data_IF_995134164777
#
_entry.id   IF_995134164777
#
_cell.length_a   1.000
_cell.length_b   1.000
_cell.length_c   1.000
_cell.angle_alpha   90.00
_cell.angle_beta   90.00
_cell.angle_gamma   90.00
#
_symmetry.space_group_name_H-M   'P 1'
#
loop_
_entity.id
_entity.type
_entity.pdbx_description
1 polymer ?
#
# COMPACT_ATOMS: atom_id res chain seq x y z
N UNK A 1 7.21 7.48 -14.56
CA UNK A 1 6.24 7.72 -13.05
C UNK A 1 7.80 7.18 -12.23
N UNK A 2 8.17 8.21 -11.40
CA UNK A 2 9.08 7.67 -10.44
C UNK A 2 9.00 6.97 -9.41
N UNK A 3 8.83 5.42 -8.86
CA UNK A 3 8.74 4.95 -8.00
C UNK A 3 8.72 5.73 -6.65
N UNK A 4 7.47 5.58 -5.81
CA UNK A 4 7.39 5.74 -4.11
C UNK A 4 8.79 5.69 -3.61
N UNK A 5 9.71 6.71 -3.01
CA UNK A 5 10.59 6.78 -2.38
C UNK A 5 10.64 5.15 -1.61
N UNK A 6 11.30 4.72 -1.32
CA UNK A 6 11.09 3.50 -0.49
C UNK A 6 11.87 3.74 0.78
N UNK A 7 11.18 3.12 1.97
CA UNK A 7 11.85 3.93 3.53
C UNK A 7 12.63 3.53 3.92
N UNK A 8 13.84 4.25 3.93
CA UNK A 8 15.10 3.69 4.58
C UNK A 8 15.06 2.97 6.19
N UNK A 9 15.23 1.37 5.89
CA UNK A 9 15.41 1.10 7.02
C UNK A 9 16.20 1.78 8.08
N UNK A 10 15.86 1.57 9.61
CA UNK A 10 16.79 2.41 10.07
C UNK A 10 18.19 1.62 10.37
N UNK A 11 19.58 2.26 10.40
CA UNK A 11 20.85 1.12 10.80
C UNK A 11 20.85 0.40 12.26
N UNK A 12 20.78 -0.79 12.26
CA UNK A 12 20.60 -2.16 13.35
C UNK A 12 19.00 -2.24 13.69
N UNK A 13 18.12 -1.88 12.56
CA UNK A 13 16.89 -2.75 13.05
C UNK A 13 16.83 -3.94 11.96
N UNK A 14 16.02 -4.55 13.57
CA UNK A 14 16.57 -6.52 13.22
C UNK A 14 15.00 -6.53 13.71
N UNK A 15 14.45 -7.47 11.99
CA UNK A 15 12.78 -8.53 12.80
C UNK A 15 12.95 -8.51 13.86
N UNK A 16 12.05 -8.40 14.39
CA UNK A 16 11.63 -9.08 15.85
C UNK A 16 10.89 -10.39 15.36
N UNK A 17 11.26 -11.48 16.43
CA UNK A 17 10.89 -13.08 16.17
C UNK A 17 9.67 -13.12 16.00
N UNK A 18 8.91 -14.26 15.26
CA UNK A 18 7.43 -14.29 15.54
C UNK A 18 6.36 -13.45 14.53
N UNK A 19 7.25 -12.42 14.07
CA UNK A 19 6.49 -11.03 12.89
C UNK A 19 6.18 -11.89 11.76
N UNK A 20 4.79 -12.19 11.13
CA UNK A 20 5.16 -12.53 9.65
C UNK A 20 5.35 -11.77 8.67
N UNK A 21 5.95 -12.37 7.77
CA UNK A 21 7.07 -11.90 6.34
C UNK A 21 5.95 -11.36 5.49
N UNK A 22 6.10 -10.18 5.17
CA UNK A 22 5.24 -9.18 3.71
C UNK A 22 5.49 -9.95 2.84
N UNK A 23 4.91 -10.71 2.34
CA UNK A 23 4.91 -11.27 0.81
C UNK A 23 4.33 -11.15 -0.16
N UNK A 24 3.48 -10.20 0.07
CA UNK A 24 2.34 -9.54 -0.84
C UNK A 24 0.83 -9.29 -0.39
N UNK A 25 -0.05 -8.83 -0.79
CA UNK A 25 -1.19 -8.28 -0.56
C UNK A 25 -2.48 -8.96 -1.56
N UNK A 26 -3.27 -8.77 -1.01
CA UNK A 26 -4.59 -8.83 -1.74
C UNK A 26 -4.69 -10.86 -2.03
N UNK A 27 -3.57 -11.53 -1.82
CA UNK A 27 -3.57 -12.82 -2.51
C UNK A 27 -2.51 -13.04 -3.28
N UNK A 28 -2.25 -11.49 -3.69
CA UNK A 28 -0.58 -11.91 -4.64
C UNK A 28 0.11 -11.54 -3.81
N UNK A 29 1.09 -12.03 -4.33
CA UNK A 29 2.58 -12.60 -3.59
C UNK A 29 3.50 -11.71 -4.84
N UNK A 30 4.66 -10.53 -4.11
CA UNK A 30 5.57 -10.11 -4.39
C UNK A 30 6.30 -11.01 -5.44
N UNK A 31 6.95 -10.41 -6.91
CA UNK A 31 7.32 -11.46 -7.69
C UNK A 31 5.77 -11.99 -8.46
N UNK A 32 4.79 -11.91 -8.75
CA UNK A 32 4.20 -12.29 -9.39
C UNK A 32 3.74 -11.44 -10.70
N UNK A 33 3.74 -12.59 -11.23
CA UNK A 33 3.67 -11.73 -13.22
C UNK A 33 2.52 -11.10 -13.54
N UNK A 34 2.39 -9.62 -14.17
CA UNK A 34 1.47 -9.18 -14.38
C UNK A 34 0.06 -9.49 -15.04
N UNK A 35 0.42 -10.87 -15.60
CA UNK A 35 -1.02 -11.28 -16.09
C UNK A 35 -1.16 -12.52 -15.62
N UNK A 36 -0.72 -12.77 -14.45
CA UNK A 36 -1.17 -13.79 -13.85
C UNK A 36 -1.94 -13.17 -12.23
N UNK A 37 -1.06 -11.92 -12.31
CA UNK A 37 -2.07 -10.50 -11.22
C UNK A 37 -3.42 -10.35 -11.76
N UNK A 38 -3.29 -10.15 -12.83
CA UNK A 38 -4.50 -9.83 -13.83
C UNK A 38 -5.47 -10.71 -14.02
N UNK A 39 -5.15 -12.39 -14.39
CA UNK A 39 -6.12 -12.92 -14.32
C UNK A 39 -7.19 -13.47 -12.18
N UNK A 40 -6.06 -13.32 -11.75
CA UNK A 40 -6.30 -13.61 -10.02
C UNK A 40 -7.27 -12.19 -9.71
N UNK A 41 -7.03 -10.98 -10.28
CA UNK A 41 -8.27 -10.05 -9.99
C UNK A 41 -9.17 -9.86 -10.63
N UNK A 42 -9.02 -10.29 -11.49
CA UNK A 42 -10.51 -10.67 -12.52
C UNK A 42 -11.22 -11.70 -11.69
N UNK A 43 -10.51 -12.90 -11.33
CA UNK A 43 -11.14 -13.87 -10.71
C UNK A 43 -12.14 -13.88 -9.44
N UNK A 44 -10.89 -12.96 -8.64
CA UNK A 44 -11.89 -12.15 -7.71
C UNK A 44 -12.51 -11.25 -7.25
N UNK A 45 -13.34 -10.80 -8.91
CA UNK A 45 -14.25 -9.29 -9.00
C UNK A 45 -13.51 -8.09 -8.71
N UNK A 46 -12.25 -7.70 -8.74
CA UNK A 46 -11.77 -6.52 -8.65
C UNK A 46 -12.06 -5.71 -10.02
N UNK A 47 -12.58 -4.71 -10.02
CA UNK A 47 -12.99 -4.05 -10.98
C UNK A 47 -11.60 -3.15 -11.40
N UNK A 48 -10.45 -3.45 -13.00
CA UNK A 48 -9.43 -2.61 -13.34
C UNK A 48 -9.92 -1.67 -14.13
N UNK A 49 -9.58 -0.17 -13.76
CA UNK A 49 -10.19 0.86 -14.15
C UNK A 49 -9.18 1.04 -15.46
N UNK A 50 -7.76 1.41 -14.93
CA UNK A 50 -6.93 0.91 -16.33
C UNK A 50 -5.87 0.40 -15.90
N UNK A 51 -4.71 0.24 -17.09
CA UNK A 51 -3.66 -0.11 -16.82
C UNK A 51 -2.27 0.68 -17.80
N UNK A 52 -1.08 1.19 -17.19
CA UNK A 52 0.07 1.54 -18.31
C UNK A 52 0.99 0.81 -18.10
N UNK A 53 1.92 0.66 -18.71
CA UNK A 53 2.96 0.12 -19.24
C UNK A 53 3.73 -0.49 -18.03
N UNK A 54 3.73 -0.34 -16.99
CA UNK A 54 4.31 -0.34 -15.76
C UNK A 54 2.72 -0.12 -14.52
N UNK A 55 2.03 0.04 -14.58
CA UNK A 55 1.33 0.44 -13.23
C UNK A 55 -0.19 0.08 -14.05
N UNK A 56 -0.99 -0.51 -12.70
CA UNK A 56 -2.51 -1.32 -13.04
C UNK A 56 -2.89 -0.58 -12.08
N UNK A 57 -3.72 0.58 -12.48
CA UNK A 57 -5.25 1.03 -11.43
C UNK A 57 -6.35 -0.05 -11.03
N UNK A 58 -6.90 -0.55 -10.00
CA UNK A 58 -7.76 -0.87 -9.32
C UNK A 58 -8.96 0.37 -8.52
N UNK A 59 -10.33 -0.26 -8.73
CA UNK A 59 -11.18 0.35 -7.97
C UNK A 59 -11.79 -0.38 -7.03
N UNK A 60 -12.06 0.25 -6.17
CA UNK A 60 -13.45 -0.59 -4.91
C UNK A 60 -12.30 -1.93 -4.42
N UNK A 61 -11.24 -1.97 -3.80
CA UNK A 61 -10.06 -2.47 -3.81
C UNK A 61 -10.57 -2.82 -2.03
N UNK A 62 -11.07 -4.03 -1.39
CA UNK A 62 -11.55 -4.53 -0.16
C UNK A 62 -9.66 -5.06 0.35
N UNK A 63 -9.16 -4.44 1.30
CA UNK A 63 -7.74 -5.02 2.22
C UNK A 63 -7.43 -4.67 3.46
N UNK A 64 -7.18 -5.29 4.15
CA UNK A 64 -7.78 -5.16 5.60
C UNK A 64 -8.78 -5.26 6.32
N UNK A 65 -10.16 -5.38 5.49
CA UNK A 65 -11.22 -5.57 5.47
C UNK A 65 -12.03 -4.21 5.39
N UNK A 66 -11.16 -3.02 4.74
CA UNK A 66 -11.62 -1.97 4.50
C UNK A 66 -11.53 -1.46 2.61
N UNK A 67 -12.51 -1.32 2.78
CA UNK A 67 -12.36 -0.43 1.14
C UNK A 67 -11.67 0.76 0.59
N UNK A 68 -11.11 0.52 -0.28
CA UNK A 68 -9.54 1.26 -0.72
C UNK A 68 -10.35 2.05 -2.17
N UNK A 69 -11.20 2.81 -2.41
CA UNK A 69 -11.74 3.80 -3.44
C UNK A 69 -10.68 3.55 -4.74
N UNK A 70 -9.64 3.95 -4.63
CA UNK A 70 -8.31 4.02 -5.48
C UNK A 70 -6.49 2.98 -5.04
N UNK A 71 -6.43 2.09 -6.08
CA UNK A 71 -5.21 1.20 -5.87
C UNK A 71 -4.70 1.35 -7.43
N UNK A 72 -3.24 1.26 -7.09
CA UNK A 72 -2.15 1.83 -7.85
C UNK A 72 -1.24 0.27 -7.81
N UNK A 73 -1.10 -0.83 -8.66
CA UNK A 73 0.15 -1.78 -8.51
C UNK A 73 0.81 -1.43 -9.90
N UNK A 74 2.17 -1.63 -8.61
CA UNK A 74 3.03 -1.37 -9.59
C UNK A 74 4.22 -2.83 -10.00
N UNK A 75 4.35 -2.79 -11.31
CA UNK A 75 5.14 -3.75 -11.73
C UNK A 75 6.81 -3.74 -12.33
N UNK A 76 8.24 -3.91 -12.44
CA UNK A 76 8.94 -3.21 -12.87
C UNK A 76 8.78 -4.20 -14.13
N UNK A 77 10.01 -3.57 -15.09
CA UNK A 77 10.30 -4.02 -16.61
C UNK A 77 10.77 -5.23 -16.86
N UNK A 78 10.62 -6.00 -15.81
CA UNK A 78 10.46 -7.62 -15.80
C UNK A 78 8.93 -8.23 -16.22
N UNK A 79 7.91 -7.43 -16.15
CA UNK A 79 6.27 -7.35 -15.11
C UNK A 79 6.12 -8.34 -14.56
N UNK A 80 7.07 -8.26 -13.37
CA UNK A 80 6.78 -8.68 -12.11
C UNK A 80 6.21 -7.44 -10.76
N UNK A 81 5.24 -7.57 -10.20
CA UNK A 81 4.93 -7.14 -8.86
C UNK A 81 5.29 -6.63 -7.89
N UNK A 82 6.36 -5.16 -7.55
CA UNK A 82 7.36 -4.70 -6.88
C UNK A 82 6.70 -4.05 -5.78
N UNK A 83 5.62 -3.69 -6.09
CA UNK A 83 4.24 -2.82 -5.11
C UNK A 83 2.98 -2.86 -4.82
N UNK A 84 2.54 -1.94 -4.05
CA UNK A 84 0.79 -0.93 -4.52
C UNK A 84 0.73 0.00 -3.50
N UNK A 85 -0.27 0.72 -3.83
CA UNK A 85 -0.36 1.91 -3.19
C UNK A 85 -2.35 2.40 -3.02
N UNK A 86 -2.71 2.05 -2.00
CA UNK A 86 -3.90 2.10 -1.92
C UNK A 86 -4.29 3.27 -1.42
N UNK A 87 -5.23 4.05 -2.01
CA UNK A 87 -5.16 5.76 -1.59
C UNK A 87 -7.10 5.91 -0.86
N UNK A 88 -7.45 6.79 -0.45
CA UNK A 88 -8.44 6.86 0.56
C UNK A 88 -8.57 8.42 0.76
N UNK A 89 -9.27 8.99 0.05
CA UNK A 89 -9.22 10.55 -0.04
C UNK A 89 -10.81 10.75 0.30
N UNK A 90 -10.96 12.04 1.50
CA UNK A 90 -11.48 12.51 2.04
C UNK A 90 -11.78 14.07 2.01
N UNK A 91 -13.01 15.06 1.81
CA UNK A 91 -12.73 16.28 2.49
C UNK A 91 -12.76 16.91 3.21
N UNK A 92 -12.63 16.05 4.25
CA UNK A 92 -12.45 16.60 5.93
C UNK A 92 -11.21 15.42 6.62
N UNK A 93 -10.76 16.50 7.30
CA UNK A 93 -9.68 15.68 8.40
C UNK A 93 -10.00 14.56 9.01
N UNK A 94 -10.07 13.60 8.71
CA UNK A 94 -10.32 12.35 9.37
C UNK A 94 -9.40 10.98 9.20
N UNK A 95 -8.88 11.20 10.81
CA UNK A 95 -8.21 10.30 10.90
C UNK A 95 -8.89 8.78 11.76
N UNK A 96 -9.71 8.56 11.48
CA UNK A 96 -10.45 7.36 12.23
C UNK A 96 -10.27 6.25 11.27
N UNK A 97 -9.75 6.56 9.78
CA UNK A 97 -9.37 5.35 8.53
C UNK A 97 -7.81 4.95 8.92
N UNK A 98 -7.18 6.40 9.47
CA UNK A 98 -5.70 5.80 9.79
C UNK A 98 -5.06 5.14 10.57
N UNK A 99 -6.03 5.67 11.74
CA UNK A 99 -5.98 4.55 13.24
C UNK A 99 -7.01 3.39 12.98
N UNK A 100 -7.63 2.99 12.26
CA UNK A 100 -8.42 1.58 12.41
C UNK A 100 -6.95 0.94 11.65
N UNK A 101 -6.66 1.32 10.16
CA UNK A 101 -5.40 0.66 9.86
C UNK A 101 -4.33 0.58 10.60
N UNK A 102 -3.62 1.49 11.29
CA UNK A 102 -2.62 1.13 12.09
C UNK A 102 -3.08 0.51 13.13
N UNK A 103 -3.58 0.26 13.77
CA UNK A 103 -4.48 -0.33 15.23
C UNK A 103 -4.42 -1.90 14.77
N UNK A 104 -4.49 -2.39 13.37
CA UNK A 104 -4.58 -3.41 12.53
C UNK A 104 -3.13 -4.02 12.09
N UNK A 105 -2.28 -3.37 11.88
CA UNK A 105 -1.19 -3.66 11.33
C UNK A 105 -0.47 -3.40 12.51
N UNK A 106 -0.36 -2.74 13.85
CA UNK A 106 -0.17 -3.11 15.04
C UNK A 106 -0.54 -4.73 15.55
N UNK A 107 -1.65 -4.96 15.44
CA UNK A 107 -1.70 -6.32 15.67
C UNK A 107 -1.25 -7.27 15.34
N UNK A 108 -0.88 -7.18 14.15
CA UNK A 108 0.14 -8.69 13.40
C UNK A 108 1.11 -7.72 13.31
N UNK A 109 1.81 -6.93 12.79
CA UNK A 109 3.33 -6.57 12.90
C UNK A 109 4.26 -6.15 13.92
N UNK A 110 3.50 -5.56 15.05
CA UNK A 110 3.95 -4.68 16.20
C UNK A 110 4.23 -3.52 15.66
N UNK A 111 5.15 -2.85 16.75
CA UNK A 111 5.21 -1.07 16.59
C UNK A 111 5.73 -1.16 15.16
N UNK A 112 5.44 0.01 14.17
CA UNK A 112 5.86 0.67 13.37
C UNK A 112 7.43 1.49 13.46
N UNK A 113 8.01 1.30 12.79
CA UNK A 113 9.64 1.96 12.35
C UNK A 113 8.12 3.51 11.46
N UNK A 114 8.08 4.62 12.70
CA UNK A 114 7.96 5.74 12.58
C UNK A 114 8.71 6.79 11.56
N UNK A 115 8.20 7.42 10.81
CA UNK A 115 9.08 8.45 9.36
C UNK A 115 7.88 9.67 9.34
N UNK A 116 8.13 10.48 10.83
CA UNK A 116 7.42 12.26 10.82
C UNK A 116 6.20 12.01 11.42
N UNK A 117 5.44 13.02 11.03
CA UNK A 117 4.10 13.42 12.27
C UNK A 117 2.88 12.76 12.08
N UNK A 118 1.82 11.65 11.23
CA UNK A 118 1.88 10.49 10.40
C UNK A 118 2.23 9.56 9.65
N UNK A 119 3.41 9.41 9.61
CA UNK A 119 3.92 8.59 8.64
C UNK A 119 4.48 7.29 9.39
N UNK A 120 4.13 5.90 9.36
CA UNK A 120 4.40 4.98 9.74
C UNK A 120 4.59 3.51 8.89
N UNK A 121 5.72 2.98 9.05
CA UNK A 121 6.32 2.27 7.95
C UNK A 121 6.54 0.87 8.97
N UNK A 122 6.32 -0.67 8.50
CA UNK A 122 6.94 -2.30 8.86
C UNK A 122 7.97 -2.73 7.56
N UNK A 123 9.02 -3.16 8.08
CA UNK A 123 9.96 -3.47 7.84
C UNK A 123 9.17 -5.34 7.92
N UNK A 124 9.53 -5.69 6.81
CA UNK A 124 9.93 -7.44 6.56
C UNK A 124 11.40 -7.57 6.03
N UNK A 125 11.92 -8.89 6.19
CA UNK A 125 13.09 -9.67 5.72
C UNK A 125 13.29 -8.97 3.91
N UNK A 126 11.63 -9.19 2.71
CA UNK A 126 11.59 -8.84 1.87
C UNK A 126 10.83 -7.77 1.40
N UNK A 127 10.00 -7.33 2.09
CA UNK A 127 9.60 -6.08 1.99
C UNK A 127 9.04 -4.82 2.69
N UNK A 128 8.31 -4.26 3.00
CA UNK A 128 8.17 -3.07 3.41
C UNK A 128 6.37 -2.98 3.43
N UNK A 129 5.95 -2.28 4.46
CA UNK A 129 4.70 -1.57 4.31
C UNK A 129 4.54 0.02 5.25
N UNK A 130 4.13 0.85 4.33
CA UNK A 130 4.05 2.27 4.33
C UNK A 130 2.58 2.81 4.59
N UNK A 131 2.04 3.13 5.83
CA UNK A 131 0.92 4.12 5.90
C UNK A 131 1.36 5.64 6.40
N UNK A 132 1.08 6.46 5.37
CA UNK A 132 0.54 7.37 5.77
C UNK A 132 -0.14 8.73 5.86
N UNK A 133 -0.68 9.35 6.63
CA UNK A 133 -1.36 10.61 6.26
C UNK A 133 -1.73 11.93 5.85
N UNK A 134 -1.60 12.34 5.39
CA UNK A 134 -1.66 13.85 4.58
C UNK A 134 -2.69 14.76 4.31
N UNK A 135 -2.64 15.85 4.14
CA UNK A 135 -3.57 16.81 3.37
C UNK A 135 -2.75 17.39 2.04
N UNK A 136 -3.36 17.18 0.71
CA UNK A 136 -2.67 17.34 -0.36
C UNK A 136 -4.04 18.31 -1.17
N UNK A 137 -3.96 19.47 -1.53
CA UNK A 137 -4.94 19.93 -3.07
C UNK A 137 -5.21 19.07 -3.98
N UNK A 138 -6.76 19.07 -4.29
CA UNK A 138 -6.84 17.84 -5.73
C UNK A 138 -6.42 18.83 -6.63
N UNK A 139 -6.44 17.95 -7.90
CA UNK A 139 -6.47 18.65 -9.41
C UNK A 139 -7.56 20.32 -9.39
N UNK A 140 -8.59 19.40 -8.68
CA UNK A 140 -9.72 21.02 -8.79
C UNK A 140 -9.24 21.77 -7.91
N UNK A 141 -8.18 22.05 -6.92
CA UNK A 141 -8.00 23.31 -6.04
C UNK A 141 -8.17 23.19 -4.64
N UNK A 142 -9.29 21.60 -3.99
CA UNK A 142 -9.59 21.79 -2.84
C UNK A 142 -8.95 20.70 -2.34
N UNK A 143 -8.37 21.24 -0.77
CA UNK A 143 -8.11 20.70 0.25
C UNK A 143 -8.72 19.11 0.80
N UNK A 144 -7.68 18.08 0.54
CA UNK A 144 -8.52 16.96 -0.02
C UNK A 144 -7.06 15.88 1.33
N UNK A 145 -7.96 15.01 2.65
CA UNK A 145 -7.23 14.30 3.15
C UNK A 145 -6.72 12.64 2.31
N UNK A 146 -5.76 12.21 2.77
CA UNK A 146 -5.45 11.27 2.15
C UNK A 146 -4.92 10.53 2.93
N UNK A 147 -5.30 8.93 3.07
CA UNK A 147 -4.79 8.06 4.05
C UNK A 147 -4.09 7.34 3.05
N UNK A 148 -3.37 7.40 2.73
CA UNK A 148 -1.86 6.00 1.85
C UNK A 148 -1.70 4.88 2.35
N UNK A 149 -2.12 3.60 1.91
CA UNK A 149 -1.41 2.73 2.11
C UNK A 149 -0.40 1.90 1.07
N UNK A 150 0.88 1.92 1.23
CA UNK A 150 1.67 1.21 0.58
C UNK A 150 2.29 0.12 0.70
N UNK A 151 2.61 -1.22 -0.21
CA UNK A 151 3.25 -2.28 0.15
C UNK A 151 4.23 -2.18 -0.86
N UNK A 152 5.61 -2.87 -0.42
CA UNK A 152 6.54 -3.04 -1.90
C UNK A 152 7.60 -3.79 -1.16
N UNK A 153 8.48 -4.06 -2.07
CA UNK A 153 9.66 -5.60 -2.10
C UNK A 153 10.74 -4.37 -2.56
#
# INVERSE_FOLDING_TARGET
MRPLPRPVRPAGWVMRPGIPAINGFLGLTFGTGISVSLNLLNTNGYSVDGYADDIVYLRNVTELSLLWPDVALYYNSAGLLTGSSFYYSTPYNDLSRYNNVYNRLISVYGSPVTTGSAGATWFSSSGYISLSYGASTSSTGALRYYTTLSYGQ
#
